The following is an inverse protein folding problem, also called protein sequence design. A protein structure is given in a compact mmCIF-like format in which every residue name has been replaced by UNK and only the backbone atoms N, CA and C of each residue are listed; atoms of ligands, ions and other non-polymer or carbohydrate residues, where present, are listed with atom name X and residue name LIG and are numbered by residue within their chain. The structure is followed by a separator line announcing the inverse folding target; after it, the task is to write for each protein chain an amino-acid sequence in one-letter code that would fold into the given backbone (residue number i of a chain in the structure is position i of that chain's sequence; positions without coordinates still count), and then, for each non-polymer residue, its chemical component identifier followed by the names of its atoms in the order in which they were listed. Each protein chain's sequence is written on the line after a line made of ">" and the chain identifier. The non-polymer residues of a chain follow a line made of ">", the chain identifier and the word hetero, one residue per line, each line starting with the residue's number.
data_IF_971681908356
#
_entry.id   IF_971681908356
#
_cell.length_a   1.000
_cell.length_b   1.000
_cell.length_c   1.000
_cell.angle_alpha   90.00
_cell.angle_beta   90.00
_cell.angle_gamma   90.00
#
_symmetry.space_group_name_H-M   'P 1'
#
loop_
_entity.id
_entity.type
_entity.pdbx_description
1 polymer ?
#
# COMPACT_ATOMS: atom_id res chain seq x y z
N UNK A 1 -17.29 -10.81 11.76
CA UNK A 1 -16.47 -9.87 12.11
C UNK A 1 -15.39 -9.51 11.72
N UNK A 2 -15.63 -8.33 10.81
CA UNK A 2 -14.11 -8.04 10.24
C UNK A 2 -13.45 -7.31 10.60
N UNK A 3 -11.75 -7.64 10.16
CA UNK A 3 -10.49 -7.47 11.14
C UNK A 3 -10.54 -6.03 10.87
N UNK A 4 -10.16 -5.39 11.82
CA UNK A 4 -10.01 -4.07 12.04
C UNK A 4 -8.89 -3.47 11.40
N UNK A 5 -8.74 -2.59 10.22
CA UNK A 5 -7.86 -1.91 9.25
C UNK A 5 -6.54 -1.72 10.25
N UNK A 6 -6.33 -0.95 11.15
CA UNK A 6 -5.08 -0.92 12.01
C UNK A 6 -4.07 -2.07 12.04
N UNK A 7 -5.01 -3.54 12.73
CA UNK A 7 -4.71 -4.82 12.88
C UNK A 7 -4.23 -5.25 12.11
N UNK A 8 -4.88 -5.25 10.82
CA UNK A 8 -3.92 -5.75 9.44
C UNK A 8 -2.84 -4.96 8.98
N UNK A 9 -2.91 -3.67 8.87
CA UNK A 9 -1.57 -2.60 8.48
C UNK A 9 -0.37 -3.12 9.73
N UNK A 10 -0.88 -3.30 10.57
CA UNK A 10 0.06 -4.18 11.95
C UNK A 10 1.38 -5.17 12.04
N UNK A 11 0.32 -5.98 10.76
CA UNK A 11 0.94 -7.23 10.76
C UNK A 11 1.71 -7.12 9.15
N UNK A 12 1.97 -6.02 8.55
CA UNK A 12 2.55 -5.55 7.56
C UNK A 12 3.68 -5.03 8.22
N UNK A 13 3.40 -3.61 9.08
CA UNK A 13 4.32 -2.83 9.60
C UNK A 13 5.20 -3.90 10.35
N UNK A 14 5.05 -5.00 10.87
CA UNK A 14 5.99 -6.31 11.50
C UNK A 14 6.59 -6.78 10.91
N UNK A 15 6.66 -6.57 9.52
CA UNK A 15 7.99 -7.32 8.94
C UNK A 15 9.01 -6.11 9.09
N UNK A 16 10.53 -6.91 9.44
CA UNK A 16 11.53 -5.93 9.92
C UNK A 16 11.50 -5.42 8.37
N UNK A 17 12.10 -4.00 8.53
CA UNK A 17 12.86 -3.02 7.73
C UNK A 17 11.20 -2.32 7.26
N UNK A 18 10.19 -2.60 7.67
CA UNK A 18 8.81 -1.74 6.93
C UNK A 18 8.74 -0.39 7.84
N UNK A 19 8.60 0.68 7.57
CA UNK A 19 9.12 1.78 8.23
C UNK A 19 7.52 2.56 8.17
N UNK A 20 6.41 1.78 7.17
CA UNK A 20 4.88 2.54 6.54
C UNK A 20 4.47 1.70 6.14
N UNK A 21 2.86 1.04 6.72
CA UNK A 21 2.06 0.22 5.97
C UNK A 21 0.56 1.72 5.96
N UNK A 22 0.20 1.46 5.07
CA UNK A 22 -1.24 2.40 4.80
C UNK A 22 -2.17 1.92 4.65
N UNK A 23 -3.32 2.28 4.90
CA UNK A 23 -4.60 2.36 3.66
C UNK A 23 -4.94 3.90 3.06
N UNK A 24 -4.54 4.38 1.92
CA UNK A 24 -4.95 5.56 1.39
C UNK A 24 -5.97 5.78 0.74
N UNK A 25 -6.97 6.63 0.63
CA UNK A 25 -7.88 7.22 0.12
C UNK A 25 -7.72 7.29 -1.38
N UNK A 26 -8.23 6.87 -3.08
CA UNK A 26 -7.63 6.93 -4.02
C UNK A 26 -7.46 8.85 -4.34
N UNK A 27 -7.61 9.46 -3.87
CA UNK A 27 -7.26 11.52 -3.44
C UNK A 27 -5.70 11.76 -2.70
N UNK A 28 -5.11 10.06 -2.38
CA UNK A 28 -3.87 10.29 -1.18
C UNK A 28 -4.54 10.74 -0.21
N UNK A 29 -5.08 10.90 0.50
CA UNK A 29 -5.88 11.28 2.10
C UNK A 29 -5.55 10.07 2.55
N UNK A 30 -5.05 9.83 3.71
CA UNK A 30 -4.75 8.49 4.67
C UNK A 30 -6.25 8.60 5.37
N UNK A 31 -6.66 6.98 5.18
CA UNK A 31 -7.38 6.56 5.74
C UNK A 31 -6.74 6.17 6.95
N UNK A 32 -5.82 5.21 7.24
CA UNK A 32 -5.26 4.78 8.72
C UNK A 32 -3.85 4.21 8.03
N UNK A 33 -2.88 4.16 9.19
CA UNK A 33 -1.90 4.06 8.88
C UNK A 33 -1.18 3.65 10.23
N UNK A 34 0.09 2.90 10.14
CA UNK A 34 1.13 2.68 11.08
C UNK A 34 2.53 2.51 10.73
N UNK A 35 2.98 3.44 11.38
CA UNK A 35 4.31 3.75 11.23
C UNK A 35 5.30 4.29 12.02
N UNK A 36 6.87 3.98 11.69
CA UNK A 36 7.88 4.19 12.82
C UNK A 36 7.53 5.85 13.15
N UNK A 37 8.30 6.17 14.16
CA UNK A 37 8.14 7.25 14.97
C UNK A 37 9.41 8.03 13.56
N UNK A 38 8.72 9.41 13.72
CA UNK A 38 9.32 10.31 12.47
C UNK A 38 8.92 10.24 11.73
N UNK A 39 8.40 9.33 10.83
CA UNK A 39 8.08 9.04 9.28
C UNK A 39 6.82 10.23 9.04
N UNK A 40 6.92 10.98 8.24
CA UNK A 40 5.76 12.11 7.44
C UNK A 40 5.12 11.60 6.81
N UNK A 41 4.13 10.63 7.48
CA UNK A 41 2.87 9.92 6.65
C UNK A 41 2.07 10.79 5.71
N UNK A 42 1.08 11.42 6.00
CA UNK A 42 0.44 12.40 5.13
C UNK A 42 1.38 12.75 3.80
N UNK A 43 2.79 13.55 4.00
CA UNK A 43 2.74 14.04 2.45
C UNK A 43 3.85 12.48 1.95
N UNK A 44 3.88 11.37 2.08
CA UNK A 44 4.12 10.80 1.51
C UNK A 44 2.98 9.96 1.14
N UNK A 45 2.00 9.76 1.45
CA UNK A 45 0.72 9.31 0.99
C UNK A 45 0.14 10.05 -0.08
N UNK A 46 0.43 11.65 0.20
CA UNK A 46 -0.32 12.41 -1.04
C UNK A 46 0.63 12.21 -2.28
N UNK A 47 1.86 11.96 -2.17
CA UNK A 47 3.03 11.88 -3.55
C UNK A 47 3.03 10.42 -4.23
N UNK A 48 2.98 9.45 -2.92
CA UNK A 48 2.70 8.00 -3.26
C UNK A 48 1.50 7.56 -4.15
N UNK A 49 0.39 8.33 -4.06
CA UNK A 49 -0.83 7.87 -4.77
C UNK A 49 -0.53 8.21 -5.93
N UNK A 50 0.49 8.94 -6.68
CA UNK A 50 0.57 9.38 -7.89
C UNK A 50 1.17 7.94 -8.50
N UNK A 51 1.54 7.55 -7.79
CA UNK A 51 2.33 6.56 -8.43
C UNK A 51 1.37 5.31 -9.10
N UNK A 52 0.15 5.24 -8.50
CA UNK A 52 -0.56 4.32 -8.55
C UNK A 52 -1.47 4.85 -9.82
N UNK A 53 -1.72 6.24 -10.30
CA UNK A 53 -2.69 6.89 -11.19
C UNK A 53 -1.93 6.67 -12.35
N UNK A 54 -0.33 6.64 -12.20
CA UNK A 54 0.55 6.60 -13.42
C UNK A 54 0.19 5.17 -14.27
N UNK A 55 0.17 3.97 -13.15
CA UNK A 55 0.34 2.64 -12.93
C UNK A 55 -0.98 2.24 -13.67
N UNK A 56 -1.80 3.05 -13.17
CA UNK A 56 -3.22 2.74 -13.92
C UNK A 56 -3.39 3.14 -15.12
N UNK A 57 -2.92 4.89 -15.70
CA UNK A 57 -2.71 5.13 -16.52
C UNK A 57 -1.86 4.13 -17.87
N UNK A 58 -0.53 3.55 -17.54
CA UNK A 58 0.18 2.93 -18.26
C UNK A 58 -0.73 1.08 -18.68
N UNK A 59 -1.29 0.65 -18.13
CA UNK A 59 -2.38 -0.11 -18.12
C UNK A 59 -3.00 -0.05 -18.88
N UNK A 60 -3.90 1.17 -19.00
CA UNK A 60 -4.95 1.42 -20.07
C UNK A 60 -4.27 1.73 -21.63
N UNK A 61 -3.30 2.97 -21.29
CA UNK A 61 -2.49 2.85 -22.96
C UNK A 61 -1.90 1.30 -23.36
N UNK A 62 -1.61 0.43 -22.70
CA UNK A 62 -1.18 -0.49 -22.99
C UNK A 62 -1.56 -1.79 -23.46
N UNK A 63 -3.42 -1.59 -23.15
CA UNK A 63 -4.30 -2.19 -23.34
C UNK A 63 -4.35 -3.74 -22.22
N UNK A 64 -4.01 -3.34 -21.19
CA UNK A 64 -3.28 -4.52 -19.73
C UNK A 64 -4.27 -4.58 -19.24
N UNK A 65 -5.41 -3.36 -18.84
CA UNK A 65 -6.34 -3.61 -17.67
C UNK A 65 -5.94 -2.79 -16.95
N UNK A 66 -6.23 -2.66 -15.31
CA UNK A 66 -5.72 -2.23 -14.52
C UNK A 66 -4.60 -2.51 -13.79
N UNK A 67 -4.34 -1.53 -13.03
CA UNK A 67 -2.89 -2.42 -12.20
C UNK A 67 -3.65 -3.23 -10.89
N UNK A 68 -2.69 -4.11 -10.86
CA UNK A 68 -2.86 -5.12 -9.81
C UNK A 68 -1.81 -4.70 -8.51
N UNK A 69 -0.51 -4.53 -8.88
CA UNK A 69 -0.37 -3.81 -8.20
C UNK A 69 0.82 -2.84 -8.62
N UNK A 70 1.78 -1.54 -7.71
CA UNK A 70 2.94 -1.10 -8.45
C UNK A 70 4.24 -0.98 -7.45
N UNK A 71 5.33 -1.73 -8.16
CA UNK A 71 6.41 -1.53 -7.01
C UNK A 71 7.70 -0.47 -7.54
N UNK A 72 8.28 0.79 -7.06
CA UNK A 72 8.67 1.63 -7.28
C UNK A 72 10.60 0.65 -6.14
N UNK A 73 11.51 0.35 -7.07
CA UNK A 73 12.96 0.13 -5.98
C UNK A 73 13.57 1.35 -6.03
N UNK A 74 14.03 1.75 -5.19
CA UNK A 74 14.94 2.65 -4.66
C UNK A 74 16.58 2.12 -4.31
N UNK A 75 17.40 2.68 -4.37
CA UNK A 75 18.49 2.11 -3.55
C UNK A 75 18.51 1.75 -2.25
N UNK A 76 17.79 2.44 -1.46
CA UNK A 76 17.82 2.61 0.20
C UNK A 76 16.18 1.73 0.66
N UNK A 77 15.35 1.25 -0.77
CA UNK A 77 14.33 0.62 0.24
C UNK A 77 13.17 0.40 -1.69
N UNK A 78 12.08 0.07 -0.49
CA UNK A 78 11.16 0.08 -2.05
C UNK A 78 9.41 0.27 -1.37
N UNK A 79 8.78 0.46 -2.42
CA UNK A 79 7.26 0.77 -2.79
C UNK A 79 6.32 -0.07 -2.80
N UNK A 80 5.81 0.18 -2.48
CA UNK A 80 4.55 -1.50 -2.79
C UNK A 80 3.30 -0.53 -3.20
N UNK A 81 2.99 -0.41 -3.74
CA UNK A 81 0.92 -0.07 -3.79
C UNK A 81 -0.09 -0.68 -4.67
N UNK A 82 -0.69 -1.25 -3.82
CA UNK A 82 -1.97 -2.14 -4.43
C UNK A 82 -3.42 -1.63 -4.30
N UNK A 83 -4.03 -1.10 -5.44
CA UNK A 83 -5.38 -0.87 -5.23
C UNK A 83 -6.56 -1.91 -3.98
N UNK A 84 -6.97 -1.47 -3.92
CA UNK A 84 -7.99 -2.07 -2.81
C UNK A 84 -9.58 -1.64 -3.34
N UNK A 85 -9.64 -1.98 -4.55
CA UNK A 85 -11.41 -1.62 -5.25
C UNK A 85 -10.88 -0.18 -6.02
N UNK A 86 -12.08 0.48 -6.12
CA UNK A 86 -11.58 1.68 -6.96
C UNK A 86 -11.03 3.01 -5.77
N UNK A 87 -11.60 2.47 -4.59
CA UNK A 87 -11.61 4.17 -3.54
C UNK A 87 -10.23 4.25 -2.48
N UNK A 88 -9.73 2.92 -2.66
CA UNK A 88 -8.56 2.96 -1.73
C UNK A 88 -7.19 2.14 -2.26
N UNK A 89 -6.36 2.60 -1.42
CA UNK A 89 -5.00 1.10 -2.16
C UNK A 89 -4.24 1.10 -0.96
N UNK A 90 -3.68 0.17 -0.56
CA UNK A 90 -2.58 0.02 0.45
C UNK A 90 -0.97 0.83 0.05
N UNK A 91 -0.60 0.88 1.00
CA UNK A 91 0.62 1.94 0.73
C UNK A 91 1.49 1.22 1.68
N UNK A 92 2.94 0.29 0.94
CA UNK A 92 3.85 -0.19 2.20
C UNK A 92 5.54 0.49 2.12
N UNK A 93 5.93 1.03 2.56
CA UNK A 93 7.08 1.14 2.47
C UNK A 93 8.45 0.70 3.17
N UNK A 94 9.47 -0.21 2.61
CA UNK A 94 10.35 -0.61 3.02
C UNK A 94 11.53 -0.03 3.47
N UNK A 95 12.59 -0.07 4.40
CA UNK A 95 14.03 0.79 4.10
C UNK A 95 14.78 -0.47 3.68
N UNK A 96 14.34 -2.00 3.41
CA UNK A 96 14.98 -3.16 2.97
C UNK A 96 14.06 -3.79 1.60
N UNK A 97 15.16 -3.70 0.94
CA UNK A 97 14.29 -4.04 -0.76
C UNK A 97 14.57 -5.88 -0.56
N UNK A 98 15.20 -6.36 -0.04
CA UNK A 98 14.80 -7.95 0.24
C UNK A 98 13.77 -8.18 0.86
N UNK A 99 13.12 -7.34 1.48
CA UNK A 99 11.77 -7.87 2.10
C UNK A 99 10.10 -7.73 1.02
N UNK A 100 11.18 -7.28 -0.10
CA UNK A 100 10.12 -7.08 -1.46
C UNK A 100 9.07 -8.49 -1.14
N UNK A 101 9.58 -9.56 -1.35
CA UNK A 101 9.35 -10.92 -1.59
C UNK A 101 7.70 -11.49 -0.66
N UNK A 102 8.34 -10.96 0.65
CA UNK A 102 8.06 -11.64 1.59
C UNK A 102 6.50 -9.95 2.17
N UNK A 103 6.60 -9.10 1.40
CA UNK A 103 5.91 -7.78 1.55
C UNK A 103 4.24 -8.32 0.57
N UNK A 104 5.08 -8.95 -0.57
CA UNK A 104 4.12 -8.96 -1.48
C UNK A 104 3.55 -10.30 -1.15
N UNK A 105 3.64 -11.47 -0.65
CA UNK A 105 3.02 -12.76 -0.10
C UNK A 105 2.26 -12.17 1.31
N UNK A 106 2.30 -11.53 1.65
CA UNK A 106 1.40 -10.76 2.71
C UNK A 106 0.29 -9.81 2.61
N UNK A 107 0.83 -8.99 1.58
CA UNK A 107 -0.36 -8.36 0.79
C UNK A 107 -1.48 -9.46 0.16
N UNK A 108 -0.50 -10.13 -0.53
CA UNK A 108 -2.16 -11.28 -1.32
C UNK A 108 -2.84 -12.25 -0.15
N UNK A 109 -2.15 -12.68 1.06
CA UNK A 109 -3.11 -13.09 2.17
C UNK A 109 -3.84 -11.61 2.66
N UNK A 110 -3.49 -10.81 2.79
CA UNK A 110 -4.64 -9.98 3.36
C UNK A 110 -5.50 -8.84 2.68
N UNK A 111 -5.42 -9.16 1.06
CA UNK A 111 -5.99 -8.16 -0.19
C UNK A 111 -7.25 -8.34 0.36
N UNK A 112 -7.92 -9.44 0.55
CA UNK A 112 -9.52 -9.67 0.83
C UNK A 112 -9.54 -8.96 2.22
N UNK A 113 -9.30 -9.32 3.66
CA UNK A 113 -9.59 -8.78 4.45
C UNK A 113 -9.90 -6.99 4.59
N UNK A 114 -8.53 -6.73 3.71
CA UNK A 114 -8.26 -5.44 3.44
C UNK A 114 -9.23 -4.43 2.68
N UNK A 115 -9.56 -5.40 2.01
CA UNK A 115 -10.76 -4.61 1.22
C UNK A 115 -12.13 -4.81 1.47
N UNK A 116 -12.62 -5.61 3.31
CA UNK A 116 -13.53 -5.93 3.27
C UNK A 116 -13.72 -5.02 4.79
N UNK A 117 -13.03 -4.43 5.17
CA UNK A 117 -12.55 -3.64 6.20
C UNK A 117 -12.61 -1.85 5.53
N UNK A 118 -11.99 -1.90 4.42
CA UNK A 118 -12.56 -0.29 3.82
C UNK A 118 -13.98 0.18 2.83
N UNK A 119 -14.29 -1.22 3.15
CA UNK A 119 -15.57 -1.47 3.03
C UNK A 119 -16.40 -1.27 3.77
N UNK A 120 -16.33 -1.60 5.07
CA UNK A 120 -17.05 -1.41 6.46
C UNK A 120 -17.07 -0.34 6.83
N UNK A 121 -16.02 1.02 6.05
CA UNK A 121 -16.08 2.28 7.04
C UNK A 121 -17.60 3.39 6.93
#
# INVERSE_FOLDING_TARGET
>A
MTADIRQLLGRIHALNGVSLAAVVASDGLLIEGVADAGVEVDPICAVASNGLVMAEAVGREINKGGAIQAILEFDNGVVVLEPLGDDAMVLVVSDRRENLGRIRFLLRQLHEPLSQAVRAI
#
